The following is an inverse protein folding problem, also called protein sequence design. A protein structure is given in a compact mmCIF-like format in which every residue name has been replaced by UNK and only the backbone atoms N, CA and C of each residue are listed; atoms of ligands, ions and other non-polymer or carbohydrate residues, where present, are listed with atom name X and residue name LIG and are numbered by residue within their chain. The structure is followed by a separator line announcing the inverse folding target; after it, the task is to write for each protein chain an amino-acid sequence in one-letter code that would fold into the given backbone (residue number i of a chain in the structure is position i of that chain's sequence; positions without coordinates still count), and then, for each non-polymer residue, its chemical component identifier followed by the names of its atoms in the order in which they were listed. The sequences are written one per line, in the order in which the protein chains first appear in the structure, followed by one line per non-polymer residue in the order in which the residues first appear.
data_IF_682839695059
#
_entry.id   IF_682839695059
#
_cell.length_a   1.000
_cell.length_b   1.000
_cell.length_c   1.000
_cell.angle_alpha   90.00
_cell.angle_beta   90.00
_cell.angle_gamma   90.00
#
_symmetry.space_group_name_H-M   'P 1'
#
loop_
_entity.id
_entity.type
_entity.pdbx_description
1 polymer ?
#
# COMPACT_ATOMS: atom_id res chain seq x y z
N UNK A 1 20.88 -9.40 -25.78
CA UNK A 1 19.22 -9.72 -27.17
C UNK A 1 17.80 -10.17 -25.92
N UNK A 2 16.83 -10.32 -25.96
CA UNK A 2 15.62 -11.00 -25.21
C UNK A 2 15.30 -12.18 -25.53
N UNK A 3 15.44 -13.11 -24.26
CA UNK A 3 14.92 -14.69 -24.85
C UNK A 3 13.68 -14.98 -24.97
N UNK A 4 13.27 -15.49 -25.95
CA UNK A 4 11.92 -15.80 -26.69
C UNK A 4 11.48 -16.86 -25.69
N UNK A 5 10.03 -17.24 -25.49
CA UNK A 5 9.09 -17.82 -24.72
C UNK A 5 9.92 -19.66 -24.98
N UNK A 6 10.42 -20.33 -25.96
CA UNK A 6 10.99 -21.44 -26.42
C UNK A 6 12.23 -21.86 -25.21
N UNK A 7 12.94 -20.34 -25.66
CA UNK A 7 14.66 -20.50 -24.49
C UNK A 7 13.86 -20.55 -23.15
N UNK A 8 13.49 -19.44 -23.13
CA UNK A 8 12.58 -19.60 -21.76
C UNK A 8 12.13 -21.20 -21.18
N UNK A 9 11.25 -21.64 -21.96
CA UNK A 9 10.82 -23.36 -21.55
C UNK A 9 12.43 -24.16 -21.72
N UNK A 10 13.07 -23.97 -22.57
CA UNK A 10 13.95 -25.02 -22.19
C UNK A 10 14.93 -25.09 -21.18
N UNK A 11 15.10 -23.36 -20.96
CA UNK A 11 16.11 -23.45 -19.73
C UNK A 11 15.15 -23.28 -18.43
N UNK A 12 13.82 -23.57 -18.21
CA UNK A 12 13.23 -23.68 -17.13
C UNK A 12 13.46 -24.03 -15.84
N UNK A 13 14.35 -25.18 -16.05
CA UNK A 13 14.53 -25.62 -14.85
C UNK A 13 15.72 -25.00 -14.45
N UNK A 14 16.83 -23.92 -14.95
CA UNK A 14 18.07 -23.47 -14.48
C UNK A 14 17.41 -22.12 -14.35
N UNK A 15 16.64 -21.75 -14.27
CA UNK A 15 15.73 -20.43 -14.05
C UNK A 15 15.56 -20.04 -12.87
N UNK A 16 14.24 -21.31 -12.55
CA UNK A 16 13.27 -21.04 -11.73
C UNK A 16 13.02 -22.36 -10.88
N UNK A 17 12.63 -22.08 -9.65
CA UNK A 17 11.85 -23.31 -8.45
C UNK A 17 10.80 -22.82 -8.34
N UNK A 18 9.42 -23.12 -8.16
CA UNK A 18 8.31 -22.96 -7.02
C UNK A 18 8.65 -23.22 -5.42
N UNK A 19 7.68 -23.16 -4.59
CA UNK A 19 7.79 -23.36 -3.28
C UNK A 19 7.55 -24.76 -3.45
N UNK A 20 8.24 -25.55 -4.12
CA UNK A 20 7.98 -27.36 -3.78
C UNK A 20 9.44 -27.69 -4.76
N UNK A 21 10.08 -26.92 -4.96
CA UNK A 21 11.68 -26.94 -5.33
C UNK A 21 11.44 -27.72 -6.96
N UNK A 22 10.60 -27.45 -7.96
CA UNK A 22 10.20 -27.84 -8.85
C UNK A 22 9.83 -26.52 -10.18
N UNK A 23 10.00 -27.22 -11.46
CA UNK A 23 9.11 -26.25 -12.25
C UNK A 23 7.30 -26.51 -12.65
N UNK A 24 6.80 -27.00 -12.11
CA UNK A 24 5.30 -27.60 -12.45
C UNK A 24 4.88 -26.21 -11.85
N UNK A 25 4.02 -26.19 -12.79
CA UNK A 25 2.85 -24.89 -12.75
C UNK A 25 3.24 -23.51 -12.88
N UNK A 26 5.08 -23.47 -13.24
CA UNK A 26 5.42 -22.06 -14.20
C UNK A 26 4.64 -21.99 -15.17
N UNK A 27 4.34 -20.68 -15.35
CA UNK A 27 4.03 -20.81 -16.56
C UNK A 27 5.06 -19.85 -17.62
N UNK A 28 5.21 -19.79 -19.00
CA UNK A 28 6.39 -18.84 -19.54
C UNK A 28 4.53 -18.02 -20.46
N UNK A 29 4.56 -16.76 -20.52
CA UNK A 29 4.20 -15.99 -20.77
C UNK A 29 4.38 -15.00 -21.93
N UNK A 30 4.23 -15.56 -23.39
CA UNK A 30 4.88 -14.75 -24.31
C UNK A 30 6.69 -15.85 -24.22
N UNK A 31 7.12 -14.25 -23.42
CA UNK A 31 8.46 -14.20 -24.43
C UNK A 31 8.68 -13.74 -22.58
N UNK A 32 7.89 -14.21 -21.40
CA UNK A 32 8.65 -13.95 -20.26
C UNK A 32 7.64 -15.24 -19.39
N UNK A 33 8.40 -14.85 -18.05
CA UNK A 33 8.22 -16.25 -17.21
C UNK A 33 6.80 -15.39 -15.93
N UNK A 34 5.74 -16.32 -15.87
CA UNK A 34 4.68 -15.27 -14.70
C UNK A 34 5.23 -16.11 -13.48
N UNK A 35 4.99 -14.40 -12.85
CA UNK A 35 5.73 -14.74 -11.04
C UNK A 35 4.25 -14.49 -10.35
N UNK A 36 4.58 -15.37 -9.13
CA UNK A 36 2.82 -15.48 -8.66
C UNK A 36 3.06 -15.01 -6.98
N UNK A 37 2.14 -14.57 -6.48
CA UNK A 37 2.39 -13.86 -5.04
C UNK A 37 2.76 -15.21 -3.99
N UNK A 38 3.75 -14.73 -3.15
CA UNK A 38 4.42 -15.64 -2.27
C UNK A 38 3.73 -15.51 -0.76
N UNK A 39 4.30 -16.31 -0.33
CA UNK A 39 3.55 -16.29 1.25
C UNK A 39 4.13 -14.88 2.32
N UNK A 40 4.65 -14.31 2.17
CA UNK A 40 5.08 -12.93 2.78
C UNK A 40 4.57 -11.96 2.18
N UNK A 41 3.85 -10.94 3.24
CA UNK A 41 3.71 -9.71 2.01
C UNK A 41 3.81 -9.09 3.83
N UNK A 42 4.28 -7.89 3.38
CA UNK A 42 4.40 -6.42 4.16
C UNK A 42 2.95 -5.22 3.53
N UNK A 43 2.22 -4.44 5.02
CA UNK A 43 1.56 -3.48 3.98
C UNK A 43 1.51 -2.39 4.99
N UNK A 44 2.11 -1.04 4.17
CA UNK A 44 1.81 0.13 5.61
C UNK A 44 0.59 0.44 6.60
N UNK A 45 0.76 0.45 7.72
CA UNK A 45 -0.47 1.03 8.31
C UNK A 45 -1.12 2.24 7.71
N UNK A 46 -2.10 2.13 7.07
CA UNK A 46 -3.48 3.05 7.09
C UNK A 46 -4.01 3.41 8.06
N UNK A 47 -4.43 3.09 9.36
CA UNK A 47 -4.64 3.79 10.43
C UNK A 47 -4.34 3.28 12.23
N UNK A 48 -4.00 3.32 13.01
CA UNK A 48 -3.48 3.42 13.86
C UNK A 48 -3.86 1.58 14.61
N UNK A 49 -5.11 0.88 13.86
CA UNK A 49 -5.43 -0.94 14.15
C UNK A 49 -4.70 -1.48 13.18
N UNK A 50 -3.82 -1.27 12.21
CA UNK A 50 -3.67 -1.82 11.46
C UNK A 50 -2.03 -2.52 11.77
N UNK A 51 -2.23 -3.71 11.37
CA UNK A 51 -1.03 -4.37 11.91
C UNK A 51 0.20 -3.87 11.37
N UNK A 52 1.40 -3.42 11.59
CA UNK A 52 2.75 -2.73 11.55
C UNK A 52 3.51 -3.65 11.54
N UNK A 53 3.44 -5.40 10.97
CA UNK A 53 4.15 -6.26 10.90
C UNK A 53 3.96 -6.92 9.96
N UNK A 54 5.08 -7.81 9.31
CA UNK A 54 4.34 -8.55 8.33
C UNK A 54 3.83 -9.84 8.50
N UNK A 55 2.87 -10.13 7.35
CA UNK A 55 1.69 -10.97 7.41
C UNK A 55 2.00 -11.81 6.72
N UNK A 56 1.44 -13.16 6.80
CA UNK A 56 2.11 -14.55 6.96
C UNK A 56 0.47 -15.40 5.98
N UNK A 57 0.93 -15.45 4.75
CA UNK A 57 -0.40 -15.90 4.23
C UNK A 57 -0.16 -17.58 3.73
N UNK A 58 -1.30 -18.00 4.32
CA UNK A 58 -1.66 -19.57 4.09
C UNK A 58 -2.81 -19.86 3.74
N UNK A 59 -3.33 -21.13 3.49
CA UNK A 59 -4.74 -21.65 2.59
C UNK A 59 -5.74 -21.52 3.33
N UNK A 60 -5.92 -20.45 4.59
CA UNK A 60 -7.06 -20.04 5.01
C UNK A 60 -7.51 -19.09 5.16
N UNK A 61 -6.13 -17.92 4.73
CA UNK A 61 -5.92 -16.52 4.35
C UNK A 61 -5.15 -16.47 3.49
N UNK A 62 -5.56 -16.74 2.07
CA UNK A 62 -4.36 -16.46 0.93
C UNK A 62 -4.99 -14.94 0.35
N UNK A 63 -5.55 -14.58 1.02
CA UNK A 63 -5.77 -12.73 0.06
C UNK A 63 -5.73 -11.81 1.58
N UNK A 64 -4.67 -10.88 0.34
CA UNK A 64 -4.60 -9.59 1.19
C UNK A 64 -5.13 -8.24 0.50
N UNK A 65 -5.04 -7.35 0.84
CA UNK A 65 -5.92 -6.11 0.53
C UNK A 65 -4.53 -4.72 0.88
N UNK A 66 -4.03 -3.73 -0.49
CA UNK A 66 -3.22 -3.06 -0.85
C UNK A 66 -3.99 -1.55 -0.50
N UNK A 67 -4.62 -1.35 0.60
CA UNK A 67 -5.57 0.04 0.72
C UNK A 67 -4.48 0.98 -0.45
N UNK A 68 -5.61 1.58 -0.91
CA UNK A 68 -5.25 3.42 -1.29
C UNK A 68 -4.18 3.73 -0.75
N UNK A 69 -3.54 4.83 -1.62
CA UNK A 69 -2.06 5.24 -0.98
C UNK A 69 -1.34 4.98 -0.19
N UNK A 70 -1.43 3.49 0.24
CA UNK A 70 -0.65 2.56 0.61
C UNK A 70 0.81 2.24 0.17
N UNK A 71 1.89 1.59 0.22
CA UNK A 71 2.79 1.10 -0.11
C UNK A 71 2.93 -0.64 0.51
N UNK A 72 3.29 -1.09 -0.41
CA UNK A 72 3.48 -2.84 0.22
C UNK A 72 5.28 -3.64 0.02
N UNK A 73 4.93 -4.31 0.56
CA UNK A 73 6.19 -5.71 0.29
C UNK A 73 5.62 -6.94 -0.17
N UNK A 74 5.60 -7.25 -1.22
CA UNK A 74 5.56 -8.34 -1.43
C UNK A 74 6.36 -9.41 -2.02
N UNK A 75 6.30 -10.76 -1.65
CA UNK A 75 7.57 -11.85 -1.84
C UNK A 75 7.06 -12.47 -3.18
N UNK A 76 7.61 -12.75 -4.08
CA UNK A 76 7.37 -14.18 -4.99
C UNK A 76 7.53 -15.45 -4.43
N UNK A 77 6.38 -16.25 -4.73
CA UNK A 77 6.61 -17.87 -4.30
C UNK A 77 7.81 -18.51 -5.40
N UNK A 78 7.96 -18.06 -6.03
CA UNK A 78 9.13 -18.62 -6.96
C UNK A 78 10.66 -18.57 -6.78
N UNK A 79 11.65 -19.21 -6.40
CA UNK A 79 12.78 -18.88 -6.50
C UNK A 79 13.31 -18.79 -7.71
N UNK A 80 14.12 -17.26 -7.89
CA UNK A 80 14.60 -17.10 -9.45
C UNK A 80 16.45 -17.19 -9.10
N UNK A 81 16.48 -17.44 -10.18
CA UNK A 81 17.86 -17.44 -10.96
C UNK A 81 18.54 -17.19 -11.77
N UNK A 82 19.37 -15.81 -11.57
CA UNK A 82 19.64 -15.01 -12.87
C UNK A 82 21.31 -15.42 -13.26
N UNK A 83 21.34 -16.55 -14.57
CA UNK A 83 22.78 -16.90 -15.00
C UNK A 83 23.43 -15.43 -15.27
N UNK A 84 25.46 -15.75 -14.83
CA UNK A 84 26.06 -14.40 -14.97
C UNK A 84 26.35 -14.18 -16.51
N UNK A 85 25.58 -14.82 -17.46
CA UNK A 85 25.02 -14.37 -18.70
C UNK A 85 24.14 -13.50 -19.30
N UNK A 86 22.94 -13.24 -18.35
CA UNK A 86 21.90 -13.05 -18.15
C UNK A 86 21.59 -11.78 -17.31
N UNK A 87 20.77 -10.34 -18.14
CA UNK A 87 20.29 -9.65 -16.74
C UNK A 87 19.12 -10.15 -17.29
N UNK A 88 17.94 -9.85 -16.20
CA UNK A 88 16.59 -9.93 -16.05
C UNK A 88 15.49 -8.74 -15.88
N UNK A 89 14.67 -8.22 -16.05
CA UNK A 89 13.69 -7.42 -16.20
C UNK A 89 12.23 -7.93 -15.73
N UNK A 90 12.04 -6.75 -14.46
CA UNK A 90 10.41 -7.29 -14.10
C UNK A 90 9.50 -5.79 -14.43
N UNK A 91 8.34 -6.47 -14.53
CA UNK A 91 7.24 -5.80 -14.38
C UNK A 91 5.72 -6.44 -13.94
N UNK A 92 4.60 -5.52 -13.24
CA UNK A 92 3.72 -6.10 -13.26
C UNK A 92 2.23 -6.24 -14.57
N UNK A 93 1.63 -7.21 -14.46
CA UNK A 93 0.81 -7.35 -15.16
C UNK A 93 -0.19 -6.38 -15.34
N UNK A 94 -0.51 -6.27 -16.72
CA UNK A 94 -1.04 -5.03 -17.40
C UNK A 94 -2.31 -4.52 -16.10
N UNK A 95 -2.99 -5.83 -15.94
CA UNK A 95 -4.65 -5.30 -14.70
C UNK A 95 -3.86 -4.93 -13.85
N UNK A 96 -2.54 -5.01 -12.85
CA UNK A 96 -2.75 -4.37 -11.71
C UNK A 96 -2.18 -3.24 -12.12
N UNK A 97 -1.78 -2.93 -12.92
CA UNK A 97 -1.00 -1.26 -13.49
C UNK A 97 -2.06 -0.47 -13.66
N UNK A 98 -2.75 -1.09 -14.17
CA UNK A 98 -4.26 -0.35 -14.81
C UNK A 98 -4.98 0.39 -13.11
N UNK A 99 -4.73 -0.62 -12.17
CA UNK A 99 -5.53 -0.18 -10.74
C UNK A 99 -4.73 0.68 -10.43
N UNK A 100 -3.57 1.61 -10.51
CA UNK A 100 -2.66 1.91 -9.79
C UNK A 100 -1.61 1.47 -9.24
N UNK A 101 -1.14 0.25 -9.27
CA UNK A 101 0.12 -0.44 -8.68
C UNK A 101 0.91 -0.07 -9.78
N UNK A 102 2.11 0.77 -8.65
CA UNK A 102 3.12 1.17 -9.15
C UNK A 102 4.47 0.17 -8.36
N UNK A 103 5.40 0.04 -9.00
CA UNK A 103 6.65 -0.86 -8.67
C UNK A 103 7.92 0.61 -8.35
N UNK A 104 8.02 0.25 -7.38
CA UNK A 104 8.71 1.56 -6.66
C UNK A 104 10.30 0.92 -6.29
N UNK A 105 10.60 -0.69 -6.10
CA UNK A 105 11.63 -1.68 -6.51
C UNK A 105 12.67 -1.10 -7.59
N UNK A 106 13.57 -1.92 -8.10
CA UNK A 106 14.21 -1.77 -8.80
C UNK A 106 13.52 -2.38 -10.36
N UNK A 107 13.83 -1.94 -11.55
CA UNK A 107 13.15 -3.02 -12.41
C UNK A 107 14.02 -3.48 -12.83
N UNK A 108 14.68 -4.28 -12.91
CA UNK A 108 15.96 -5.08 -13.01
C UNK A 108 16.48 -5.87 -11.81
N UNK A 109 17.03 -7.30 -12.09
CA UNK A 109 17.52 -8.27 -11.46
C UNK A 109 18.97 -8.65 -12.06
N UNK A 110 20.26 -8.46 -11.30
CA UNK A 110 21.71 -8.55 -11.52
C UNK A 110 21.95 -9.96 -11.82
N UNK A 111 22.98 -10.10 -12.70
CA UNK A 111 23.46 -11.55 -13.31
C UNK A 111 24.14 -12.17 -11.95
N UNK A 112 23.60 -13.01 -11.75
CA UNK A 112 24.19 -14.08 -10.05
C UNK A 112 23.12 -14.22 -9.40
N UNK A 113 22.08 -13.56 -9.25
CA UNK A 113 20.87 -13.24 -8.44
C UNK A 113 20.53 -14.84 -8.27
N UNK A 114 20.08 -15.43 -6.96
CA UNK A 114 19.58 -16.71 -6.08
C UNK A 114 18.82 -16.21 -5.76
N UNK A 115 17.36 -16.61 -5.79
CA UNK A 115 16.41 -15.98 -4.93
C UNK A 115 14.63 -15.91 -4.63
N UNK A 116 13.97 -15.24 -4.23
CA UNK A 116 12.61 -15.15 -4.14
C UNK A 116 13.05 -13.83 -4.25
N UNK A 117 12.19 -12.70 -4.91
CA UNK A 117 12.22 -11.23 -5.41
C UNK A 117 11.08 -10.76 -4.24
N UNK A 118 11.70 -9.53 -3.83
CA UNK A 118 10.93 -8.91 -2.95
C UNK A 118 10.50 -7.64 -4.22
N UNK A 119 8.84 -7.41 -4.01
CA UNK A 119 8.70 -6.05 -4.80
C UNK A 119 8.17 -5.18 -3.84
N UNK A 120 9.14 -4.05 -3.74
CA UNK A 120 8.50 -2.89 -3.33
C UNK A 120 7.36 -2.01 -4.63
N UNK A 121 5.75 -2.15 -3.91
CA UNK A 121 4.70 -1.27 -4.70
C UNK A 121 4.01 -0.37 -3.74
N UNK A 122 3.51 0.38 -4.86
CA UNK A 122 2.39 1.28 -4.36
C UNK A 122 1.31 1.74 -4.61
N UNK A 123 0.26 1.57 -3.94
CA UNK A 123 -1.31 1.90 -4.41
C UNK A 123 -1.47 3.47 -4.81
N UNK A 124 -1.02 3.89 -6.59
CA UNK A 124 -1.50 5.31 -6.21
C UNK A 124 -3.04 5.19 -7.05
N UNK A 125 -3.91 4.12 -6.81
CA UNK A 125 -4.58 3.95 -7.54
C UNK A 125 -6.16 4.56 -6.73
N UNK A 126 -7.29 4.80 -7.01
CA UNK A 126 -8.38 5.12 -6.49
C UNK A 126 -9.11 4.14 -5.63
N UNK A 127 -9.12 2.63 -5.59
CA UNK A 127 -9.32 2.27 -5.26
C UNK A 127 -8.28 1.01 -4.56
N UNK A 128 -8.88 0.38 -3.61
CA UNK A 128 -8.27 -0.83 -2.62
C UNK A 128 -8.28 -2.16 -4.28
N UNK A 129 -6.64 -2.40 -3.78
CA UNK A 129 -6.10 -3.42 -4.56
C UNK A 129 -5.95 -4.91 -3.84
N UNK A 130 -6.88 -5.97 -4.50
CA UNK A 130 -6.80 -7.56 -3.49
C UNK A 130 -6.14 -7.86 -4.56
N UNK A 131 -5.20 -9.09 -4.18
CA UNK A 131 -4.00 -10.13 -4.38
C UNK A 131 -4.07 -11.78 -3.50
N UNK A 132 -3.80 -12.49 -3.96
CA UNK A 132 -4.01 -13.66 -3.45
C UNK A 132 -2.38 -14.88 -3.94
N UNK A 133 -2.13 -14.89 -2.71
CA UNK A 133 -1.30 -16.20 -2.72
C UNK A 133 -1.66 -16.99 -3.55
N UNK A 134 -0.19 -17.54 -4.16
CA UNK A 134 -0.52 -18.49 -5.90
C UNK A 134 -0.61 -17.66 -7.10
N UNK A 135 -1.65 -16.76 -7.16
CA UNK A 135 -2.03 -16.07 -8.30
C UNK A 135 -0.63 -15.05 -8.98
N UNK A 136 -1.04 -15.15 -10.13
CA UNK A 136 -0.01 -13.99 -11.29
C UNK A 136 -0.10 -12.92 -10.50
N UNK A 137 1.45 -12.05 -10.50
CA UNK A 137 1.17 -10.95 -10.42
C UNK A 137 2.18 -9.77 -10.78
N UNK A 138 2.95 -10.39 -11.73
CA UNK A 138 4.22 -10.06 -12.01
C UNK A 138 4.91 -11.11 -12.94
N UNK A 139 5.75 -10.20 -14.02
CA UNK A 139 6.47 -10.87 -15.32
C UNK A 139 8.01 -10.74 -14.97
N UNK A 140 8.49 -11.92 -15.79
CA UNK A 140 10.47 -11.88 -15.46
C UNK A 140 10.83 -11.85 -17.26
N UNK A 141 11.39 -11.19 -17.72
CA UNK A 141 12.11 -10.75 -18.51
C UNK A 141 13.50 -11.23 -18.77
N UNK A 142 14.08 -12.03 -19.39
CA UNK A 142 15.73 -12.47 -19.76
C UNK A 142 16.71 -11.70 -20.98
N UNK A 143 17.54 -11.01 -20.72
CA UNK A 143 18.39 -10.77 -21.90
C UNK A 143 19.90 -11.65 -21.59
N UNK A 144 20.43 -11.08 -21.93
CA UNK A 144 21.91 -12.03 -23.12
C UNK A 144 22.74 -10.35 -22.35
N UNK A 145 23.54 -10.50 -21.77
CA UNK A 145 24.96 -9.87 -21.91
C UNK A 145 25.56 -10.15 -23.29
N UNK A 146 26.44 -8.72 -23.02
CA UNK A 146 27.71 -8.77 -24.25
C UNK A 146 28.50 -9.77 -24.01
N UNK A 147 29.07 -9.83 -22.69
CA UNK A 147 29.68 -10.92 -22.08
C UNK A 147 29.57 -11.22 -21.02
N UNK A 148 29.70 -12.50 -20.47
CA UNK A 148 29.85 -13.27 -19.17
C UNK A 148 30.17 -12.37 -17.95
N UNK A 149 29.34 -12.24 -17.05
CA UNK A 149 29.69 -10.96 -15.83
C UNK A 149 31.08 -11.50 -14.99
N UNK A 150 32.07 -11.03 -14.64
CA UNK A 150 33.25 -11.53 -13.86
C UNK A 150 32.46 -11.56 -12.44
N UNK A 151 33.51 -12.36 -11.32
CA UNK A 151 33.35 -12.50 -10.19
C UNK A 151 32.67 -11.73 -9.46
N UNK A 152 33.44 -10.46 -9.79
CA UNK A 152 33.11 -8.91 -8.88
C UNK A 152 32.02 -8.54 -9.61
N UNK A 153 31.23 -8.04 -10.89
CA UNK A 153 30.20 -7.96 -11.55
C UNK A 153 29.06 -9.05 -11.38
N UNK A 154 29.20 -9.86 -10.07
CA UNK A 154 27.99 -10.97 -10.58
C UNK A 154 27.66 -10.68 -9.05
N UNK A 155 26.29 -10.76 -8.45
CA UNK A 155 26.06 -11.03 -7.00
C UNK A 155 26.45 -12.47 -6.39
N UNK A 156 26.95 -12.60 -5.40
CA UNK A 156 27.21 -13.42 -4.51
C UNK A 156 26.67 -13.38 -3.36
N UNK A 157 25.27 -14.71 -3.84
CA UNK A 157 24.61 -15.32 -2.66
C UNK A 157 24.93 -16.10 -2.33
N UNK A 158 25.35 -16.63 -1.32
CA UNK A 158 25.59 -18.27 -0.60
C UNK A 158 24.41 -18.89 -0.09
N UNK A 159 23.31 -18.06 0.68
CA UNK A 159 21.87 -18.46 0.36
C UNK A 159 21.25 -17.64 -0.18
N UNK A 160 20.27 -18.59 -1.17
CA UNK A 160 18.85 -18.21 -1.28
C UNK A 160 18.31 -16.96 -0.77
N UNK A 161 17.92 -16.28 -1.55
CA UNK A 161 16.88 -14.91 -0.08
C UNK A 161 15.37 -16.13 -0.09
N UNK A 162 14.82 -16.00 1.06
CA UNK A 162 13.41 -16.76 1.13
C UNK A 162 12.47 -16.40 1.85
N UNK A 163 12.93 -15.28 2.26
CA UNK A 163 11.60 -14.08 3.56
C UNK A 163 11.76 -12.60 2.71
N UNK A 164 11.20 -11.77 3.21
CA UNK A 164 10.87 -10.28 3.19
C UNK A 164 12.31 -10.23 4.55
N UNK A 165 13.28 -9.49 3.86
CA UNK A 165 14.32 -8.79 5.40
C UNK A 165 13.22 -7.63 6.13
N UNK A 166 13.46 -8.14 7.13
CA UNK A 166 13.34 -7.35 8.41
C UNK A 166 13.88 -5.89 8.01
N UNK A 167 15.03 -5.23 7.82
CA UNK A 167 16.17 -4.57 7.39
C UNK A 167 14.65 -3.23 6.41
N UNK A 168 14.44 -4.16 5.22
CA UNK A 168 13.55 -3.55 4.33
C UNK A 168 12.13 -3.14 5.03
N UNK A 169 12.07 -4.01 5.62
CA UNK A 169 10.63 -3.76 6.57
C UNK A 169 10.56 -2.15 7.28
N UNK A 170 11.78 -2.39 8.02
CA UNK A 170 12.12 -0.75 8.44
C UNK A 170 12.11 0.38 7.99
N UNK A 171 12.91 0.44 6.97
CA UNK A 171 13.31 1.87 6.05
C UNK A 171 11.28 1.91 5.20
N UNK A 172 10.54 0.98 5.28
CA UNK A 172 9.30 1.49 5.17
C UNK A 172 8.47 1.67 5.94
N UNK A 173 9.02 1.68 7.04
CA UNK A 173 8.12 1.65 8.30
C UNK A 173 8.23 2.85 8.63
N UNK A 174 7.22 3.96 8.57
CA UNK A 174 6.87 5.24 9.09
C UNK A 174 5.34 5.89 8.37
N UNK A 175 5.13 6.83 8.70
CA UNK A 175 3.75 7.89 8.37
C UNK A 175 3.61 7.80 6.75
N UNK A 176 2.80 7.38 6.34
CA UNK A 176 2.33 7.39 4.54
C UNK A 176 1.62 8.53 4.71
N UNK A 177 2.24 10.08 4.36
CA UNK A 177 1.48 10.65 3.59
C UNK A 177 1.25 10.74 2.42
N UNK A 178 -0.08 9.97 2.65
CA UNK A 178 -0.66 9.72 0.57
C UNK A 178 -1.47 10.97 0.41
N UNK A 179 -1.85 11.59 -0.82
CA UNK A 179 -2.30 12.38 -1.15
C UNK A 179 -4.24 12.37 -0.97
N UNK A 180 -4.89 11.04 -0.31
CA UNK A 180 -6.31 10.41 -0.04
C UNK A 180 -5.71 11.06 1.94
N UNK A 181 -4.93 10.73 2.63
CA UNK A 181 -4.41 10.79 3.57
C UNK A 181 -4.88 12.53 3.91
N UNK A 182 -4.10 13.32 2.75
CA UNK A 182 -4.09 14.84 3.13
C UNK A 182 -5.17 15.21 3.06
N UNK A 183 -5.87 14.91 1.82
CA UNK A 183 -7.58 15.41 1.57
C UNK A 183 -8.66 14.58 2.48
N UNK A 184 -8.22 13.53 3.24
CA UNK A 184 -8.80 13.20 4.62
C UNK A 184 -8.74 14.54 5.70
N UNK A 185 -7.44 14.73 5.70
CA UNK A 185 -6.87 15.31 7.17
C UNK A 185 -7.57 17.12 6.79
N UNK A 186 -7.85 17.46 5.49
CA UNK A 186 -7.75 18.91 5.13
C UNK A 186 -9.97 18.36 4.98
N UNK A 187 -10.47 18.06 4.98
CA UNK A 187 -11.73 17.86 5.45
C UNK A 187 -12.22 17.77 6.56
N UNK A 188 -11.56 16.93 7.54
CA UNK A 188 -12.23 17.18 8.70
C UNK A 188 -11.52 18.16 9.82
N UNK A 189 -10.05 19.25 9.07
CA UNK A 189 -10.13 20.29 9.47
C UNK A 189 -11.35 21.52 8.54
N UNK A 190 -11.63 21.21 8.15
CA UNK A 190 -13.12 22.13 7.08
C UNK A 190 -14.02 21.70 8.35
N UNK A 191 -14.61 20.51 8.55
CA UNK A 191 -15.32 20.09 9.87
C UNK A 191 -15.41 21.04 10.72
N UNK A 192 -14.05 20.72 11.19
CA UNK A 192 -13.37 21.53 12.83
C UNK A 192 -13.78 22.97 12.76
N UNK A 193 -13.60 23.97 11.78
CA UNK A 193 -13.46 25.08 11.53
C UNK A 193 -14.99 25.37 11.52
N UNK A 194 -16.08 24.56 10.70
CA UNK A 194 -17.53 24.72 10.66
C UNK A 194 -18.08 24.75 12.17
N UNK A 195 -17.56 23.95 13.12
CA UNK A 195 -18.41 23.48 14.38
C UNK A 195 -17.56 24.88 15.35
N UNK A 196 -16.76 25.00 15.10
CA UNK A 196 -16.21 26.17 15.80
C UNK A 196 -16.89 27.89 15.31
N UNK A 197 -17.11 27.73 14.29
CA UNK A 197 -17.73 29.00 13.81
C UNK A 197 -19.66 28.85 15.02
N UNK A 198 -20.05 27.18 14.23
CA UNK A 198 -21.01 27.08 15.04
C UNK A 198 -20.95 27.61 16.47
N UNK A 199 -20.19 27.01 17.11
CA UNK A 199 -20.20 27.19 18.29
C UNK A 199 -19.65 28.36 19.13
N UNK A 200 -19.18 29.67 18.33
CA UNK A 200 -19.08 30.75 17.78
C UNK A 200 -20.85 31.43 17.73
N UNK A 201 -21.27 31.34 17.30
CA UNK A 201 -22.51 32.07 16.56
C UNK A 201 -23.65 31.49 18.16
N UNK A 202 -23.01 30.46 17.93
CA UNK A 202 -24.28 30.05 19.65
C UNK A 202 -23.88 30.64 20.92
N UNK A 203 -22.50 30.89 21.10
CA UNK A 203 -21.99 31.85 22.20
C UNK A 203 -22.33 33.23 22.16
N UNK A 204 -22.34 33.75 21.14
CA UNK A 204 -22.98 35.70 20.49
C UNK A 204 -24.10 34.98 20.90
N UNK A 205 -25.27 34.68 19.74
CA UNK A 205 -26.68 34.73 20.40
C UNK A 205 -26.60 33.91 21.74
N UNK A 206 -26.48 33.24 22.43
CA UNK A 206 -26.80 33.22 23.97
C UNK A 206 -26.44 34.46 24.60
N UNK A 207 -25.55 35.31 24.14
CA UNK A 207 -25.37 36.26 24.89
C UNK A 207 -26.19 37.54 24.71
N UNK A 208 -26.06 37.61 23.04
CA UNK A 208 -27.24 38.24 22.70
C UNK A 208 -29.01 38.28 23.19
N UNK A 209 -29.05 37.27 23.48
CA UNK A 209 -30.69 36.91 24.39
C UNK A 209 -30.96 37.11 25.88
N UNK A 210 -29.25 36.84 26.38
CA UNK A 210 -29.40 36.95 27.82
C UNK A 210 -29.26 38.48 28.11
N UNK A 211 -28.46 39.67 26.97
CA UNK A 211 -29.04 41.11 27.19
C UNK A 211 -30.33 41.79 26.94
N UNK A 212 -30.88 40.96 25.76
CA UNK A 212 -32.25 41.25 25.30
C UNK A 212 -33.15 40.70 26.44
N UNK A 213 -33.30 39.79 26.84
CA UNK A 213 -34.19 39.39 28.29
C UNK A 213 -33.81 40.21 29.16
N UNK A 214 -32.57 40.22 29.46
CA UNK A 214 -32.38 41.62 30.81
C UNK A 214 -33.28 42.96 30.64
N UNK A 215 -32.34 43.55 29.53
CA UNK A 215 -33.39 44.79 28.67
C UNK A 215 -35.17 44.74 28.93
N UNK A 216 -35.48 43.45 28.66
CA UNK A 216 -36.50 43.38 28.30
C UNK A 216 -37.53 43.42 30.21
N UNK A 217 -37.10 42.20 30.44
CA UNK A 217 -37.35 42.07 32.12
C UNK A 217 -37.27 43.19 33.18
N UNK A 218 -36.15 44.40 32.48
CA UNK A 218 -36.55 45.69 32.95
C UNK A 218 -37.47 46.76 32.54
N UNK A 219 -37.56 46.49 31.38
CA UNK A 219 -38.67 47.64 30.89
C UNK A 219 -40.03 47.05 31.36
N UNK A 220 -40.24 45.98 31.52
CA UNK A 220 -41.95 45.29 31.84
C UNK A 220 -41.80 45.26 33.32
N UNK A 221 -40.67 45.21 34.30
CA UNK A 221 -40.88 45.21 35.82
C UNK A 221 -41.96 45.91 36.34
N UNK A 222 -42.15 47.70 36.06
CA UNK A 222 -43.03 48.12 36.67
C UNK A 222 -44.78 48.22 36.06
N UNK A 223 -44.90 47.65 35.27
CA UNK A 223 -45.77 46.70 34.72
C UNK A 223 -46.78 46.05 35.20
N UNK A 224 -45.31 44.60 35.53
CA UNK A 224 -45.84 43.50 36.48
C UNK A 224 -45.96 43.71 37.43
N UNK A 225 -44.99 44.69 38.30
CA UNK A 225 -44.98 45.16 39.62
C UNK A 225 -46.57 45.68 39.92
N UNK A 226 -47.30 46.90 39.05
CA UNK A 226 -48.45 47.25 38.94
C UNK A 226 -49.48 46.62 39.12
N UNK A 227 -49.52 45.40 37.65
CA UNK A 227 -50.28 43.96 37.68
C UNK A 227 -50.54 43.62 39.38
N UNK A 228 -49.40 42.63 39.89
CA UNK A 228 -49.49 42.18 40.93
C UNK A 228 -50.14 42.79 42.02
N UNK A 229 -49.85 44.49 42.00
CA UNK A 229 -50.49 45.17 43.09
C UNK A 229 -51.86 45.23 42.91
N UNK A 230 -52.57 45.71 41.42
CA UNK A 230 -53.73 44.95 41.50
C UNK A 230 -54.38 43.65 41.51
N UNK A 231 -54.04 42.99 41.86
CA UNK A 231 -54.61 41.57 42.07
C UNK A 231 -54.38 40.83 43.33
N UNK A 232 -53.96 42.06 44.46
CA UNK A 232 -53.75 41.59 45.81
C UNK A 232 -54.97 42.30 46.75
N UNK A 233 -55.16 43.48 45.81
CA UNK A 233 -56.25 44.38 46.58
C UNK A 233 -57.53 43.70 46.17
#
# INVERSE_FOLDING_TARGET
MFWSGDKLKEKLVDLVENAEGNTSGVDVDCAAISLTVGNEVYITPSNEKDPNVKQILDDKKPQFVIPKGQFALLLTAETLYVPTTALAFISFKAKYKFKGLINVSGFHVDPGWKGQLTFSVYNAGPTDIVLERGKPFALIWYADLDSTATAENAKKYKTPVKKLNSDKISDMTGEVFSPFKLKQEIDDLKKELLTLESKIIARYSTVIFAVFTAILGFAIKDHVIKFFDNLVN
#
